data_IF_727994162890
#
_entry.id   IF_727994162890
#
_cell.length_a   1.000
_cell.length_b   1.000
_cell.length_c   1.000
_cell.angle_alpha   90.00
_cell.angle_beta   90.00
_cell.angle_gamma   90.00
#
_symmetry.space_group_name_H-M   'P 1'
#
loop_
_entity.id
_entity.type
_entity.pdbx_description
1 polymer ?
#
# COMPACT_ATOMS: atom_id res chain seq x y z
N UNK A 1 -15.44 -12.53 18.10
CA UNK A 1 -14.28 -12.82 17.93
C UNK A 1 -13.96 -12.23 16.26
N UNK A 2 -14.51 -13.01 15.11
CA UNK A 2 -14.45 -12.71 14.22
C UNK A 2 -13.59 -11.24 13.66
N UNK A 3 -14.51 -10.28 14.15
CA UNK A 3 -14.11 -9.10 13.45
C UNK A 3 -12.75 -8.27 13.54
N UNK A 4 -12.76 -8.85 14.86
CA UNK A 4 -11.26 -8.79 15.95
C UNK A 4 -10.43 -9.25 15.15
N UNK A 5 -10.49 -10.06 14.90
CA UNK A 5 -9.32 -11.17 14.21
C UNK A 5 -8.97 -10.83 12.74
N UNK A 6 -10.02 -10.32 11.57
CA UNK A 6 -10.10 -9.24 10.62
C UNK A 6 -9.44 -7.87 10.86
N UNK A 7 -9.81 -7.38 11.67
CA UNK A 7 -9.12 -6.12 12.25
C UNK A 7 -7.81 -6.14 12.64
N UNK A 8 -7.53 -7.10 13.26
CA UNK A 8 -5.96 -7.24 13.75
C UNK A 8 -5.06 -7.78 12.81
N UNK A 9 -5.89 -8.74 11.73
CA UNK A 9 -4.82 -8.57 10.15
C UNK A 9 -4.68 -7.78 9.56
N UNK A 10 -6.01 -6.87 9.44
CA UNK A 10 -6.14 -5.62 8.62
C UNK A 10 -4.64 -4.68 8.88
N UNK A 11 -4.56 -4.54 10.37
CA UNK A 11 -3.25 -3.78 10.74
C UNK A 11 -2.28 -3.68 10.31
N UNK A 12 -2.07 -5.88 10.55
CA UNK A 12 -0.67 -6.26 10.25
C UNK A 12 -0.34 -5.59 9.20
N UNK A 13 -1.59 -6.49 8.03
CA UNK A 13 -0.99 -5.56 6.52
C UNK A 13 -0.80 -4.21 6.46
N UNK A 14 -1.49 -3.28 7.21
CA UNK A 14 -1.11 -1.86 6.78
C UNK A 14 0.71 -1.53 7.36
N UNK A 15 0.96 -2.45 8.55
CA UNK A 15 2.10 -2.32 9.05
C UNK A 15 3.43 -2.14 8.59
N UNK A 16 3.02 -3.70 7.38
CA UNK A 16 3.97 -4.36 6.79
C UNK A 16 4.23 -3.38 5.23
N UNK A 17 2.77 -3.10 5.28
CA UNK A 17 2.60 -2.43 3.98
C UNK A 17 3.93 -0.89 3.88
N UNK A 18 3.65 -0.58 4.94
CA UNK A 18 4.27 1.15 5.30
C UNK A 18 5.67 0.84 5.79
N UNK A 19 5.79 0.04 6.25
CA UNK A 19 7.15 -0.70 6.94
C UNK A 19 7.96 -0.96 5.37
N UNK A 20 7.78 -1.65 4.69
CA UNK A 20 7.76 -2.07 3.49
C UNK A 20 8.40 -1.20 2.26
N UNK A 21 7.42 -0.35 2.00
CA UNK A 21 7.57 1.03 1.79
C UNK A 21 8.41 2.12 1.73
N UNK A 22 8.80 1.72 3.21
CA UNK A 22 9.75 2.60 3.80
C UNK A 22 11.04 2.62 3.51
N UNK A 23 11.34 0.58 3.34
CA UNK A 23 12.86 0.62 3.32
C UNK A 23 12.49 0.22 1.50
N UNK A 24 11.92 0.45 1.27
CA UNK A 24 11.97 0.69 -0.67
C UNK A 24 12.12 1.73 -1.23
N UNK A 25 11.86 3.04 -0.21
CA UNK A 25 12.03 4.46 -0.44
C UNK A 25 13.52 4.87 -0.20
N UNK A 26 14.25 4.11 1.26
CA UNK A 26 15.52 4.54 1.55
C UNK A 26 16.44 3.75 0.77
N UNK A 27 16.10 2.41 0.27
CA UNK A 27 17.23 1.00 -0.35
C UNK A 27 17.58 1.31 -1.90
N UNK A 28 15.93 2.19 -2.41
CA UNK A 28 16.34 2.49 -3.75
C UNK A 28 16.59 3.92 -4.15
N UNK A 29 18.14 3.42 -4.93
CA UNK A 29 18.95 4.64 -5.81
C UNK A 29 18.99 4.49 -7.11
N UNK A 30 20.38 5.64 -7.70
CA UNK A 30 19.83 5.77 -9.26
C UNK A 30 21.20 4.96 -9.33
N UNK A 31 21.72 4.27 -8.71
CA UNK A 31 22.82 3.08 -9.80
C UNK A 31 22.45 2.17 -8.38
N UNK A 32 22.26 0.69 -8.90
CA UNK A 32 22.32 0.03 -7.66
C UNK A 32 23.05 -1.44 -7.99
N UNK A 33 23.27 -2.38 -7.32
CA UNK A 33 23.94 -3.59 -7.69
C UNK A 33 23.32 -4.53 -7.93
N UNK A 34 23.38 -5.65 -8.47
CA UNK A 34 22.79 -6.84 -8.84
C UNK A 34 21.95 -7.31 -7.95
N UNK A 35 22.99 -7.55 -6.70
CA UNK A 35 22.60 -7.74 -5.09
C UNK A 35 21.57 -7.38 -4.53
N UNK A 36 21.77 -5.85 -4.89
CA UNK A 36 20.91 -5.30 -4.19
C UNK A 36 19.63 -5.04 -4.99
N UNK A 37 19.05 -4.96 -6.42
CA UNK A 37 18.08 -5.05 -7.19
C UNK A 37 17.03 -6.42 -6.48
N UNK A 38 17.62 -7.73 -6.85
CA UNK A 38 17.51 -8.83 -6.15
C UNK A 38 16.62 -8.94 -4.39
N UNK A 39 17.80 -8.36 -3.66
CA UNK A 39 16.84 -7.85 -2.52
C UNK A 39 15.83 -7.04 -2.91
N UNK A 40 15.58 -5.94 -3.35
CA UNK A 40 14.75 -4.48 -3.30
C UNK A 40 13.48 -5.63 -3.99
N UNK A 41 13.86 -6.11 -4.93
CA UNK A 41 12.53 -7.07 -5.61
C UNK A 41 11.85 -8.23 -4.60
N UNK A 42 12.63 -8.92 -3.67
CA UNK A 42 11.71 -9.92 -2.44
C UNK A 42 10.75 -8.49 -1.72
N UNK A 43 11.85 -6.99 -1.52
CA UNK A 43 10.88 -6.40 -0.33
C UNK A 43 9.40 -5.82 -1.19
N UNK A 44 9.68 -5.82 -2.25
CA UNK A 44 8.24 -5.18 -3.48
C UNK A 44 7.29 -6.23 -3.71
N UNK A 45 7.67 -7.36 -3.47
CA UNK A 45 6.89 -8.97 -3.39
C UNK A 45 6.40 -8.92 -1.85
N UNK A 46 7.15 -8.42 -0.81
CA UNK A 46 6.27 -8.28 0.69
C UNK A 46 5.35 -7.10 0.73
N UNK A 47 5.43 -6.02 0.03
CA UNK A 47 5.00 -4.94 0.22
C UNK A 47 3.16 -5.10 -0.63
N UNK A 48 4.07 -6.00 -1.83
CA UNK A 48 2.56 -6.14 -2.55
C UNK A 48 1.71 -7.02 -1.92
N UNK A 49 2.43 -8.26 -1.25
CA UNK A 49 1.43 -9.11 -0.47
C UNK A 49 0.72 -8.56 0.70
N UNK A 50 1.76 -7.86 1.38
CA UNK A 50 0.94 -6.67 2.45
C UNK A 50 -0.48 -5.61 2.28
N UNK A 51 -0.30 -5.34 0.55
CA UNK A 51 -1.39 -4.79 -0.10
C UNK A 51 -2.73 -5.32 0.13
N UNK A 52 -2.50 -6.66 -0.39
CA UNK A 52 -3.70 -7.88 -0.88
C UNK A 52 -4.27 -7.97 0.55
N UNK A 53 -3.37 -8.45 1.48
CA UNK A 53 -3.56 -8.60 2.97
C UNK A 53 -5.09 -7.34 3.70
N UNK A 54 -4.24 -6.13 3.25
CA UNK A 54 -4.86 -4.98 3.84
C UNK A 54 -5.93 -4.80 3.05
N UNK A 55 -6.22 -5.12 1.52
CA UNK A 55 -7.25 -4.62 1.20
C UNK A 55 -8.92 -5.81 1.25
N UNK A 56 -8.15 -6.52 1.10
CA UNK A 56 -8.93 -8.14 1.59
C UNK A 56 -9.91 -8.39 2.76
N UNK A 57 -8.72 -8.01 3.75
CA UNK A 57 -9.28 -7.89 5.33
C UNK A 57 -10.19 -6.65 5.53
N UNK A 58 -9.49 -5.21 4.75
CA UNK A 58 -10.56 -4.12 4.36
C UNK A 58 -12.24 -4.52 3.94
N UNK A 59 -12.13 -5.21 3.01
CA UNK A 59 -13.19 -5.59 2.28
C UNK A 59 -14.23 -6.23 2.96
N UNK A 60 -13.08 -7.39 3.71
CA UNK A 60 -14.18 -8.42 4.44
C UNK A 60 -14.95 -7.67 5.62
N UNK A 61 -13.60 -6.71 6.58
CA UNK A 61 -14.58 -5.39 7.19
C UNK A 61 -15.43 -4.71 6.51
N UNK A 62 -15.76 -4.50 5.39
CA UNK A 62 -16.98 -3.95 5.45
C UNK A 62 -18.14 -4.79 4.65
N UNK A 63 -17.64 -5.83 4.15
CA UNK A 63 -18.89 -6.48 3.32
C UNK A 63 -19.53 -7.48 4.49
N UNK A 64 -18.92 -7.95 5.53
CA UNK A 64 -18.94 -9.46 6.43
C UNK A 64 -19.07 -9.13 7.66
N UNK A 65 -17.88 -8.63 8.55
CA UNK A 65 -17.82 -8.74 9.69
C UNK A 65 -17.97 -7.27 10.43
N UNK A 66 -17.62 -6.49 10.11
CA UNK A 66 -16.91 -4.99 10.74
C UNK A 66 -18.97 -3.87 10.78
N UNK A 67 -18.46 -2.85 11.02
CA UNK A 67 -19.60 -2.16 10.83
C UNK A 67 -20.44 -2.21 10.17
N UNK A 68 -22.29 -1.91 10.13
CA UNK A 68 -22.87 -1.92 9.39
C UNK A 68 -22.62 -1.18 8.35
N UNK A 69 -22.72 -1.98 6.95
CA UNK A 69 -22.36 -1.67 5.73
C UNK A 69 -22.58 -0.40 4.94
N UNK A 70 -23.67 -0.41 5.46
CA UNK A 70 -24.52 1.13 4.94
C UNK A 70 -23.23 2.48 5.67
N UNK A 71 -22.88 2.34 6.53
CA UNK A 71 -21.78 3.24 7.35
C UNK A 71 -20.64 3.55 6.27
N UNK A 72 -19.92 2.60 5.60
CA UNK A 72 -18.99 2.46 4.77
C UNK A 72 -19.46 2.99 3.31
N UNK A 73 -20.70 2.36 3.08
CA UNK A 73 -21.06 2.72 1.51
C UNK A 73 -21.58 4.34 1.33
N UNK A 74 -22.17 4.95 2.67
CA UNK A 74 -22.60 6.21 2.44
C UNK A 74 -21.75 7.53 3.08
N UNK A 75 -20.56 6.96 3.21
CA UNK A 75 -19.76 7.78 3.38
C UNK A 75 -18.64 8.08 2.28
N UNK A 76 -18.25 9.33 1.60
CA UNK A 76 -17.74 9.74 0.71
C UNK A 76 -15.95 9.86 0.87
N UNK A 77 -15.65 10.08 2.25
CA UNK A 77 -14.77 10.00 2.57
C UNK A 77 -14.11 8.52 2.60
N UNK A 78 -14.80 7.76 2.47
CA UNK A 78 -14.47 5.95 2.53
C UNK A 78 -14.46 5.12 1.36
N UNK A 79 -15.17 6.25 0.30
CA UNK A 79 -14.75 5.71 -0.81
C UNK A 79 -13.12 6.35 -1.68
N UNK A 80 -13.14 7.68 -1.02
CA UNK A 80 -11.92 8.60 -1.10
C UNK A 80 -10.47 7.61 -0.68
N UNK A 81 -10.76 7.25 0.27
CA UNK A 81 -9.63 6.30 1.39
C UNK A 81 -9.69 5.46 0.32
N UNK A 82 -10.60 4.32 -0.12
CA UNK A 82 -10.42 3.06 -1.26
C UNK A 82 -9.80 3.77 -2.30
N UNK A 83 -10.48 4.38 -2.98
CA UNK A 83 -9.84 5.17 -4.09
C UNK A 83 -8.42 5.03 -4.21
N UNK A 84 -8.18 6.43 -3.45
CA UNK A 84 -6.57 6.71 -3.19
C UNK A 84 -5.36 5.27 -2.84
N UNK A 85 -6.18 4.20 -1.93
CA UNK A 85 -5.46 3.05 -1.85
C UNK A 85 -5.53 2.16 -3.29
N UNK A 86 -6.47 2.41 -3.69
CA UNK A 86 -6.50 1.76 -5.13
C UNK A 86 -4.84 2.34 -6.10
N UNK A 87 -5.07 3.66 -6.27
CA UNK A 87 -4.35 4.38 -6.99
C UNK A 87 -3.14 4.01 -6.30
N UNK A 88 -2.38 3.92 -5.12
CA UNK A 88 -1.30 3.74 -4.85
C UNK A 88 -1.09 2.15 -5.18
N UNK A 89 -1.86 1.21 -5.39
CA UNK A 89 -1.74 -0.08 -6.08
C UNK A 89 -1.05 0.02 -7.36
N UNK A 90 -2.04 0.69 -8.01
CA UNK A 90 -1.96 0.96 -9.60
C UNK A 90 -0.70 1.04 -9.59
N UNK A 91 0.07 2.40 -8.91
CA UNK A 91 1.01 3.20 -9.42
C UNK A 91 2.21 1.96 -8.93
N UNK A 92 2.03 0.90 -8.21
CA UNK A 92 3.23 0.07 -7.86
C UNK A 92 3.54 -1.04 -8.68
N UNK A 93 2.55 -0.56 -9.80
CA UNK A 93 3.01 -2.14 -11.14
C UNK A 93 4.06 -1.61 -11.46
N UNK A 94 4.03 -0.16 -12.27
CA UNK A 94 5.18 0.30 -12.75
C UNK A 94 6.63 -0.02 -11.95
N UNK A 95 7.11 0.01 -10.67
CA UNK A 95 8.35 0.11 -10.49
C UNK A 95 7.79 -1.62 -10.49
N UNK A 96 6.95 -2.72 -9.94
CA UNK A 96 7.71 -3.59 -9.33
C UNK A 96 7.58 -4.48 -10.99
N UNK A 97 7.49 -4.10 -12.18
CA UNK A 97 7.15 -4.44 -13.21
C UNK A 97 8.79 -3.86 -13.41
N UNK A 98 9.40 -3.12 -13.11
CA UNK A 98 10.86 -3.01 -13.42
C UNK A 98 11.45 -3.85 -12.63
N UNK A 99 11.37 -4.07 -11.08
CA UNK A 99 12.23 -4.31 -10.56
C UNK A 99 12.36 -6.07 -10.63
N UNK A 100 11.16 -6.56 -10.85
CA UNK A 100 10.80 -7.82 -11.38
C UNK A 100 11.36 -8.38 -13.30
N UNK A 101 11.71 -7.74 -13.64
CA UNK A 101 12.50 -7.45 -14.99
C UNK A 101 14.18 -7.44 -14.84
N UNK A 102 14.42 -7.04 -13.84
CA UNK A 102 16.08 -6.97 -13.92
C UNK A 102 16.60 -7.46 -12.41
N UNK A 103 15.31 -8.53 -11.46
CA UNK A 103 15.84 -9.61 -10.70
C UNK A 103 16.93 -9.92 -10.69
N UNK A 104 17.23 -10.74 -12.17
CA UNK A 104 18.20 -11.59 -12.64
C UNK A 104 19.70 -10.89 -13.21
N UNK A 105 19.54 -9.66 -13.70
CA UNK A 105 20.61 -8.95 -13.49
C UNK A 105 21.73 -9.40 -13.34
N UNK A 106 23.25 -9.24 -14.17
CA UNK A 106 24.27 -9.91 -13.61
C UNK A 106 25.13 -8.32 -13.52
N UNK A 107 25.11 -7.52 -13.92
CA UNK A 107 25.31 -6.11 -14.34
C UNK A 107 25.82 -5.50 -13.06
N UNK A 108 27.34 -4.91 -12.90
CA UNK A 108 27.91 -4.87 -11.72
C UNK A 108 27.14 -3.33 -10.82
N UNK A 109 26.58 -2.36 -12.11
CA UNK A 109 26.02 -1.26 -11.81
C UNK A 109 24.19 -0.76 -12.55
N UNK A 110 23.14 -0.95 -12.37
CA UNK A 110 22.04 -0.93 -12.74
C UNK A 110 21.58 0.27 -12.44
N UNK A 111 21.40 1.13 -13.93
CA UNK A 111 20.86 2.51 -13.49
C UNK A 111 19.40 2.25 -12.93
N UNK A 112 18.77 3.12 -12.37
CA UNK A 112 17.41 2.95 -12.55
C UNK A 112 16.78 4.11 -12.86
N UNK A 113 16.05 4.01 -13.58
CA UNK A 113 15.10 5.34 -13.83
C UNK A 113 14.58 6.27 -12.76
N UNK A 114 14.90 7.50 -13.24
CA UNK A 114 14.49 8.50 -11.89
C UNK A 114 12.93 8.44 -12.01
N UNK A 115 11.82 8.13 -13.15
CA UNK A 115 10.28 8.18 -12.53
C UNK A 115 10.19 6.59 -11.66
N UNK A 116 11.10 5.80 -11.34
CA UNK A 116 11.04 4.61 -10.54
C UNK A 116 11.07 5.05 -9.42
N UNK A 117 12.22 6.32 -9.18
CA UNK A 117 12.58 6.81 -7.56
C UNK A 117 11.39 8.02 -7.35
N UNK A 118 10.57 8.28 -8.55
CA UNK A 118 9.68 9.92 -8.29
C UNK A 118 8.18 8.93 -7.92
N UNK A 119 7.85 7.73 -8.21
CA UNK A 119 6.93 7.10 -8.35
C UNK A 119 7.07 6.39 -6.93
N UNK A 120 7.85 5.62 -6.30
CA UNK A 120 7.50 4.93 -5.27
C UNK A 120 7.75 6.28 -3.87
N UNK A 121 8.24 7.22 -3.78
CA UNK A 121 8.36 8.64 -3.25
C UNK A 121 6.74 9.13 -3.33
N UNK A 122 6.39 9.27 -4.34
CA UNK A 122 4.71 9.68 -4.59
C UNK A 122 3.87 8.73 -3.95
N UNK A 123 3.92 7.14 -4.35
CA UNK A 123 3.50 5.95 -3.28
C UNK A 123 3.59 6.75 -1.84
N UNK A 124 4.95 6.61 -1.01
CA UNK A 124 4.75 6.92 0.26
C UNK A 124 4.19 8.40 0.77
N UNK A 125 4.00 9.37 -0.24
CA UNK A 125 3.17 10.90 0.55
C UNK A 125 1.64 10.55 0.37
N UNK A 126 1.45 9.99 -0.83
CA UNK A 126 0.09 8.89 -0.58
C UNK A 126 -1.13 8.21 0.50
N UNK A 127 0.36 7.51 0.53
CA UNK A 127 0.11 6.13 1.83
C UNK A 127 0.33 7.21 3.24
N UNK A 128 0.67 8.06 3.57
CA UNK A 128 0.37 8.80 4.89
C UNK A 128 -0.60 9.53 4.53
N UNK A 129 -2.01 9.84 3.30
CA UNK A 129 -2.93 10.67 3.56
C UNK A 129 -3.92 9.40 3.55
N UNK A 130 -3.80 7.94 4.30
CA UNK A 130 -4.74 6.93 4.27
C UNK A 130 -5.05 7.27 5.45
N UNK A 131 -4.12 7.28 6.62
CA UNK A 131 -4.67 7.14 7.55
C UNK A 131 -5.57 8.41 8.40
N UNK A 132 -5.18 9.86 7.70
CA UNK A 132 -5.67 11.06 7.70
C UNK A 132 -7.49 10.58 7.63
N UNK A 133 -7.43 9.61 6.25
CA UNK A 133 -8.85 9.54 5.40
C UNK A 133 -9.64 8.69 6.44
N UNK A 134 -8.71 7.83 7.17
CA UNK A 134 -9.64 6.56 8.32
C UNK A 134 -9.74 7.26 9.62
N UNK A 135 -9.12 8.10 9.85
CA UNK A 135 -8.98 8.54 11.16
C UNK A 135 -10.51 9.54 11.29
N UNK A 136 -10.78 10.43 9.68
CA UNK A 136 -11.76 11.42 9.67
C UNK A 136 -13.16 10.44 9.45
N UNK A 137 -12.64 9.40 8.74
CA UNK A 137 -14.25 8.45 8.57
C UNK A 137 -14.58 7.87 9.94
N UNK A 138 -13.86 7.44 10.36
CA UNK A 138 -14.07 6.81 11.92
C UNK A 138 -14.99 7.92 13.13
N UNK A 139 -14.92 9.05 12.77
CA UNK A 139 -15.90 9.77 13.35
C UNK A 139 -16.95 10.14 13.01
N UNK A 140 -17.19 9.51 11.71
CA UNK A 140 -18.75 10.24 11.32
C UNK A 140 -18.76 11.26 10.14
N UNK A 141 -16.97 11.71 9.54
CA UNK A 141 -17.06 12.81 9.41
C UNK A 141 -17.54 12.63 7.68
N UNK A 142 -18.15 13.03 6.93
CA UNK A 142 -18.63 13.05 5.32
C UNK A 142 -20.07 12.47 5.25
N UNK A 143 -20.61 12.27 6.51
CA UNK A 143 -22.25 11.67 6.54
C UNK A 143 -23.24 12.88 7.19
N UNK A 144 -24.32 12.64 6.70
CA UNK A 144 -25.28 13.47 6.89
C UNK A 144 -25.54 13.66 8.86
N UNK A 145 -25.49 15.28 9.28
CA UNK A 145 -25.43 15.34 10.72
C UNK A 145 -26.81 14.73 10.88
N UNK A 146 -27.03 13.72 11.60
CA UNK A 146 -28.17 13.37 12.34
C UNK A 146 -28.83 13.99 13.55
#
# INVERSE_FOLDING_TARGET
MEEIVVRYIHFLGIIFLASTLAIENVLLSKSMSSQSIKRLAVIDGLYGVSALVTLGAGLTLWFAVGKPSEFYTKNPIFHAKVGLFLLVALLSIIPTVFLLKHRNTTEANLSVPQRIIVIKRLEMLLLLVLPLLAALMARGYGLPSS
#
